data_IF_132922414617
#
_entry.id   IF_132922414617
#
_cell.length_a   1.000
_cell.length_b   1.000
_cell.length_c   1.000
_cell.angle_alpha   90.00
_cell.angle_beta   90.00
_cell.angle_gamma   90.00
#
_symmetry.space_group_name_H-M   'P 1'
#
loop_
_entity.id
_entity.type
_entity.pdbx_description
1 polymer ?
#
# COMPACT_ATOMS: atom_id res chain seq x y z
N UNK A 1 63.29 2.39 55.96
CA UNK A 1 62.41 1.89 54.27
C UNK A 1 62.34 2.98 53.81
N UNK A 2 63.42 3.11 52.32
CA UNK A 2 63.43 4.51 51.87
C UNK A 2 61.89 4.72 50.97
N UNK A 3 61.55 5.76 50.73
CA UNK A 3 60.53 6.38 50.15
C UNK A 3 60.25 6.03 48.45
N UNK A 4 61.48 5.77 48.02
CA UNK A 4 61.75 4.94 46.63
C UNK A 4 60.97 3.42 46.63
N UNK A 5 60.94 2.83 48.15
CA UNK A 5 60.40 1.16 48.19
C UNK A 5 58.96 1.31 48.10
N UNK A 6 58.06 2.16 48.67
CA UNK A 6 57.32 2.28 49.18
C UNK A 6 56.57 3.07 47.66
N UNK A 7 56.90 3.49 47.22
CA UNK A 7 56.14 4.03 45.77
C UNK A 7 56.49 3.39 44.71
N UNK A 8 57.43 2.17 45.12
CA UNK A 8 57.31 0.92 44.02
C UNK A 8 56.36 0.43 44.35
N UNK A 9 56.11 -0.35 45.79
CA UNK A 9 54.91 -0.89 46.18
C UNK A 9 53.52 -0.46 45.71
N UNK A 10 53.34 0.61 46.31
CA UNK A 10 52.05 1.50 45.72
C UNK A 10 51.46 1.76 43.77
N UNK A 11 52.64 1.37 43.53
CA UNK A 11 52.45 2.00 41.69
C UNK A 11 52.44 0.01 41.41
N UNK A 12 53.15 -0.65 41.85
CA UNK A 12 52.48 -1.90 41.58
C UNK A 12 51.34 -3.14 41.84
N UNK A 13 50.87 -2.01 43.28
CA UNK A 13 49.50 -1.99 43.69
C UNK A 13 48.14 -1.55 42.81
N UNK A 14 48.34 -0.20 42.88
CA UNK A 14 47.62 0.05 41.26
C UNK A 14 47.47 -0.39 40.01
N UNK A 15 48.81 -1.12 39.30
CA UNK A 15 48.44 -1.84 38.25
C UNK A 15 47.72 -3.08 38.25
N UNK A 16 48.02 -3.67 39.48
CA UNK A 16 47.45 -5.03 39.68
C UNK A 16 45.92 -5.35 39.82
N UNK A 17 45.66 -3.80 40.75
CA UNK A 17 43.77 -3.02 40.95
C UNK A 17 43.57 -3.10 39.51
N UNK A 18 44.39 -2.52 38.82
CA UNK A 18 43.56 -2.07 37.43
C UNK A 18 43.25 -3.25 36.69
N UNK A 19 44.68 -3.98 36.51
CA UNK A 19 44.25 -5.52 35.84
C UNK A 19 42.98 -6.26 35.93
N UNK A 20 42.75 -6.53 37.15
CA UNK A 20 41.72 -7.62 37.60
C UNK A 20 40.63 -6.60 37.42
N UNK A 21 40.20 -5.19 37.55
CA UNK A 21 39.37 -4.55 37.34
C UNK A 21 38.29 -4.75 35.55
N UNK A 22 39.78 -4.60 34.81
CA UNK A 22 39.79 -4.98 33.29
C UNK A 22 39.05 -6.42 33.01
N UNK A 23 40.27 -7.96 33.60
CA UNK A 23 39.40 -8.51 33.51
C UNK A 23 37.61 -9.18 34.01
N UNK A 24 37.64 -8.96 35.14
CA UNK A 24 36.01 -8.73 35.85
C UNK A 24 35.29 -8.51 34.82
N UNK A 25 35.23 -6.73 33.97
CA UNK A 25 34.72 -5.85 33.58
C UNK A 25 33.99 -7.20 32.53
N UNK A 26 34.59 -8.02 31.30
CA UNK A 26 34.30 -8.88 30.62
C UNK A 26 33.64 -9.76 30.67
N UNK A 27 33.50 -10.37 32.23
CA UNK A 27 32.88 -11.54 32.36
C UNK A 27 31.43 -11.11 32.88
N UNK A 28 31.18 -9.83 33.11
CA UNK A 28 29.92 -8.91 33.35
C UNK A 28 29.45 -9.14 32.54
N UNK A 29 30.07 -8.70 31.08
CA UNK A 29 29.67 -8.37 29.65
C UNK A 29 28.60 -9.81 28.95
N UNK A 30 30.16 -10.90 29.52
CA UNK A 30 29.57 -12.11 28.57
C UNK A 30 28.30 -12.56 29.06
N UNK A 31 28.29 -12.18 30.29
CA UNK A 31 27.29 -12.99 31.24
C UNK A 31 25.87 -11.98 30.57
N UNK A 32 25.84 -11.38 30.76
CA UNK A 32 24.83 -10.48 30.38
C UNK A 32 24.62 -10.94 28.54
N UNK A 33 25.30 -10.52 27.25
CA UNK A 33 24.86 -11.10 26.38
C UNK A 33 24.71 -12.66 26.85
N UNK A 34 24.95 -13.75 27.19
CA UNK A 34 24.52 -15.09 27.30
C UNK A 34 23.16 -14.61 27.91
N UNK A 35 22.60 -13.95 28.63
CA UNK A 35 21.32 -14.05 29.59
C UNK A 35 20.17 -13.65 28.15
N UNK A 36 20.75 -12.68 27.49
CA UNK A 36 19.75 -11.81 26.37
C UNK A 36 19.55 -12.88 25.53
N UNK A 37 20.65 -13.86 24.89
CA UNK A 37 20.51 -14.69 24.11
C UNK A 37 19.66 -15.44 24.40
N UNK A 38 19.75 -16.03 25.65
CA UNK A 38 18.72 -16.93 26.41
C UNK A 38 17.33 -16.35 25.78
N UNK A 39 17.53 -15.33 26.69
CA UNK A 39 15.75 -14.28 26.29
C UNK A 39 15.29 -14.00 24.77
N UNK A 40 16.34 -14.02 23.94
CA UNK A 40 16.05 -13.68 22.44
C UNK A 40 15.43 -15.55 22.29
N UNK A 41 16.27 -16.35 22.45
CA UNK A 41 15.88 -17.62 21.69
C UNK A 41 14.82 -18.32 22.54
N UNK A 42 14.57 -17.92 23.41
CA UNK A 42 13.08 -18.13 24.98
C UNK A 42 11.81 -17.54 23.88
N UNK A 43 12.28 -16.11 24.02
CA UNK A 43 11.36 -15.17 23.05
C UNK A 43 10.48 -15.77 21.62
N UNK A 44 11.67 -16.09 20.90
CA UNK A 44 11.19 -16.76 19.68
C UNK A 44 10.76 -17.98 19.75
N UNK A 45 11.21 -18.88 20.28
CA UNK A 45 10.57 -20.39 20.80
C UNK A 45 9.47 -19.99 20.99
N UNK A 46 9.01 -19.13 22.10
CA UNK A 46 7.28 -18.79 22.49
C UNK A 46 6.44 -18.09 21.58
N UNK A 47 6.98 -17.45 20.10
CA UNK A 47 6.37 -16.76 19.08
C UNK A 47 6.06 -17.78 17.88
N UNK A 48 7.60 -19.19 17.80
CA UNK A 48 7.10 -20.21 16.97
C UNK A 48 6.19 -20.88 17.61
N UNK A 49 5.63 -21.50 18.74
CA UNK A 49 5.63 -22.69 18.83
C UNK A 49 3.43 -22.22 19.18
N UNK A 50 3.51 -20.69 19.35
CA UNK A 50 1.93 -20.10 19.52
C UNK A 50 1.23 -19.57 18.25
N UNK A 51 2.03 -19.81 17.36
CA UNK A 51 1.83 -19.64 15.98
C UNK A 51 1.79 -17.63 15.41
N UNK A 52 2.26 -17.23 16.53
CA UNK A 52 2.36 -15.65 16.44
C UNK A 52 3.18 -15.08 15.34
N UNK A 53 4.07 -16.07 14.86
CA UNK A 53 4.72 -15.90 13.67
C UNK A 53 3.46 -15.95 12.09
N UNK A 54 3.23 -15.36 12.15
CA UNK A 54 2.09 -14.74 10.95
C UNK A 54 3.36 -16.09 9.63
N UNK A 55 3.15 -17.13 9.53
CA UNK A 55 3.08 -17.78 8.38
C UNK A 55 3.30 -17.58 7.14
N UNK A 56 4.62 -17.05 6.61
CA UNK A 56 5.36 -15.91 6.18
C UNK A 56 4.95 -17.05 4.75
N UNK A 57 4.28 -18.34 4.80
CA UNK A 57 3.97 -19.12 3.37
C UNK A 57 3.12 -18.72 2.66
N UNK A 58 2.87 -17.25 2.84
CA UNK A 58 1.87 -16.73 1.54
C UNK A 58 2.27 -16.78 0.35
N UNK A 59 3.56 -17.18 0.03
CA UNK A 59 3.86 -17.35 -1.42
C UNK A 59 3.70 -18.74 -1.52
N UNK A 60 3.45 -19.79 -1.17
CA UNK A 60 3.55 -21.49 -1.10
C UNK A 60 2.49 -22.35 -0.56
N UNK A 61 1.41 -21.57 -0.04
CA UNK A 61 0.15 -22.32 0.04
C UNK A 61 -0.58 -22.59 -1.23
N UNK A 62 -0.31 -23.25 -2.15
CA UNK A 62 -0.99 -23.88 -2.62
C UNK A 62 -1.65 -24.83 -2.13
N UNK A 63 -3.20 -24.21 -1.00
CA UNK A 63 -4.02 -25.22 -0.99
C UNK A 63 -4.68 -25.98 -1.76
N UNK A 64 -4.16 -27.18 -2.49
CA UNK A 64 -4.99 -27.99 -2.96
C UNK A 64 -6.73 -27.54 -2.47
N UNK A 65 -7.54 -27.16 -2.35
CA UNK A 65 -9.17 -27.05 -2.27
C UNK A 65 -9.37 -27.95 -3.50
N UNK A 66 -9.97 -28.58 -3.46
CA UNK A 66 -10.83 -29.61 -4.42
C UNK A 66 -12.10 -28.52 -4.57
N UNK A 67 -12.11 -27.94 -5.16
CA UNK A 67 -13.52 -27.26 -5.61
C UNK A 67 -12.81 -26.19 -7.02
N UNK A 68 -13.55 -27.23 -8.28
CA UNK A 68 -13.65 -26.36 -9.65
C UNK A 68 -14.04 -25.23 -9.67
N UNK A 69 -13.07 -24.27 -9.09
CA UNK A 69 -13.32 -22.78 -9.19
C UNK A 69 -12.16 -21.78 -8.95
N UNK A 70 -10.80 -22.01 -9.47
CA UNK A 70 -9.94 -21.53 -8.69
C UNK A 70 -10.00 -20.07 -9.61
N UNK A 71 -10.35 -19.35 -8.85
CA UNK A 71 -9.97 -17.54 -9.02
C UNK A 71 -8.57 -17.63 -10.11
N UNK A 72 -8.64 -17.39 -11.29
CA UNK A 72 -7.60 -16.88 -11.94
C UNK A 72 -7.05 -15.80 -11.90
N UNK A 73 -7.10 -14.90 -10.52
CA UNK A 73 -6.38 -13.70 -10.54
C UNK A 73 -6.20 -13.73 -9.36
N UNK A 74 -5.06 -13.17 -8.86
CA UNK A 74 -4.84 -12.94 -7.25
C UNK A 74 -5.76 -12.18 -6.08
N UNK A 75 -5.89 -13.19 -4.98
CA UNK A 75 -6.91 -12.14 -3.94
C UNK A 75 -6.14 -11.59 -3.30
N UNK A 76 -5.97 -9.86 -2.98
CA UNK A 76 -4.95 -9.30 -1.87
C UNK A 76 -5.58 -9.03 -0.29
N UNK A 77 -6.37 -7.69 -0.47
CA UNK A 77 -7.01 -7.54 0.71
C UNK A 77 -8.24 -6.52 0.22
N UNK A 78 -9.12 -6.89 1.34
CA UNK A 78 -10.48 -6.15 1.26
C UNK A 78 -10.43 -4.38 1.32
N UNK A 79 -10.81 -3.71 0.48
CA UNK A 79 -10.62 -2.39 0.50
C UNK A 79 -11.51 -1.92 2.15
N UNK A 80 -10.87 -1.02 2.51
CA UNK A 80 -10.93 -0.61 3.66
C UNK A 80 -12.81 0.03 3.50
N UNK A 81 -13.90 0.38 4.38
CA UNK A 81 -14.74 1.14 4.53
C UNK A 81 -14.07 2.82 3.88
N UNK A 82 -15.38 3.46 3.75
CA UNK A 82 -15.45 4.63 3.08
C UNK A 82 -16.25 5.56 2.70
N UNK A 83 -16.62 6.73 2.79
CA UNK A 83 -17.53 7.28 2.41
C UNK A 83 -17.34 8.79 2.29
N UNK A 84 -17.45 9.38 0.99
CA UNK A 84 -17.29 9.88 0.13
C UNK A 84 -18.27 11.12 -0.74
N UNK A 85 -18.45 12.28 -1.25
CA UNK A 85 -19.58 12.61 -2.03
C UNK A 85 -18.45 12.93 -3.47
N UNK A 86 -19.93 12.72 -4.44
CA UNK A 86 -19.43 12.60 -5.64
C UNK A 86 -19.68 13.64 -6.76
N UNK A 87 -19.16 14.13 -7.46
CA UNK A 87 -19.56 15.05 -8.39
C UNK A 87 -21.00 15.63 -8.37
N UNK A 88 -22.04 14.56 -8.30
CA UNK A 88 -23.40 15.35 -7.93
C UNK A 88 -23.66 14.94 -6.61
N UNK A 89 -23.06 15.31 -5.90
CA UNK A 89 -23.37 15.54 -4.48
C UNK A 89 -24.03 14.34 -3.85
N UNK A 90 -23.79 12.80 -4.29
CA UNK A 90 -24.10 12.03 -3.68
C UNK A 90 -23.53 11.26 -2.85
N UNK A 91 -23.57 10.64 -1.66
CA UNK A 91 -22.83 10.01 -0.90
C UNK A 91 -22.60 9.05 -1.42
N UNK A 92 -21.43 8.30 -1.34
CA UNK A 92 -21.12 7.28 -2.09
C UNK A 92 -19.94 6.37 -1.32
N UNK A 93 -20.20 4.87 -1.39
CA UNK A 93 -19.63 4.74 -0.28
C UNK A 93 -19.56 3.02 -0.47
N UNK A 94 -18.40 2.08 -0.37
CA UNK A 94 -18.48 0.40 -0.54
C UNK A 94 -19.63 -0.26 -0.98
N UNK A 95 -20.79 0.32 -0.41
CA UNK A 95 -22.10 -0.04 -0.66
C UNK A 95 -22.83 0.30 -1.93
N UNK A 96 -22.41 1.37 -2.74
CA UNK A 96 -22.81 1.67 -3.88
C UNK A 96 -21.81 1.06 -4.90
N UNK A 97 -20.47 0.42 -4.48
CA UNK A 97 -19.64 -0.95 -5.52
C UNK A 97 -19.98 -2.29 -5.35
N UNK A 98 -20.79 -2.34 -4.30
CA UNK A 98 -21.13 -3.78 -4.25
C UNK A 98 -21.75 -4.52 -5.11
N UNK A 99 -21.59 -5.78 -5.27
CA UNK A 99 -22.02 -6.09 -6.62
C UNK A 99 -21.38 -6.02 -7.96
N UNK A 100 -20.61 -5.12 -8.16
CA UNK A 100 -19.69 -4.53 -9.15
C UNK A 100 -18.16 -4.58 -8.55
N UNK A 101 -17.71 -5.04 -10.17
CA UNK A 101 -16.23 -5.15 -10.09
C UNK A 101 -15.80 -3.54 -10.80
N UNK A 102 -14.93 -3.24 -10.06
CA UNK A 102 -14.66 -1.42 -10.00
C UNK A 102 -13.20 -1.03 -9.82
N UNK A 103 -12.51 0.20 -10.93
CA UNK A 103 -11.13 0.52 -10.22
C UNK A 103 -11.15 1.75 -9.98
N UNK A 104 -9.85 1.72 -8.99
CA UNK A 104 -9.93 3.10 -8.27
C UNK A 104 -8.50 3.52 -8.61
N UNK A 105 -8.64 4.64 -8.51
CA UNK A 105 -7.43 5.78 -8.81
C UNK A 105 -7.41 6.80 -7.73
N UNK A 106 -6.13 6.97 -7.53
CA UNK A 106 -6.03 8.43 -6.65
C UNK A 106 -5.66 9.72 -7.42
N UNK A 107 -6.12 10.78 -7.40
CA UNK A 107 -6.16 11.98 -8.34
C UNK A 107 -5.98 13.36 -7.95
N UNK A 108 -5.96 14.40 -8.48
CA UNK A 108 -6.52 15.71 -8.46
C UNK A 108 -6.56 16.57 -9.29
N UNK A 109 -7.32 17.45 -9.70
CA UNK A 109 -7.71 18.10 -10.86
C UNK A 109 -6.50 18.90 -11.53
N UNK A 110 -5.93 19.57 -10.04
CA UNK A 110 -5.10 20.72 -11.11
C UNK A 110 -3.20 19.88 -11.13
N UNK A 111 -3.31 18.71 -10.85
CA UNK A 111 -2.50 17.86 -11.37
C UNK A 111 -1.63 17.95 -12.54
N UNK A 112 -0.65 18.95 -13.09
CA UNK A 112 -0.05 19.02 -14.24
C UNK A 112 0.94 18.07 -14.95
N UNK A 113 0.59 16.66 -14.11
CA UNK A 113 1.78 15.68 -15.13
C UNK A 113 1.18 14.64 -15.34
N UNK A 114 0.96 13.46 -14.30
CA UNK A 114 0.47 12.23 -14.71
C UNK A 114 -1.30 12.35 -14.52
N UNK A 115 -2.34 12.77 -14.36
CA UNK A 115 -3.09 12.78 -14.16
C UNK A 115 -4.25 13.31 -15.30
N UNK A 116 -3.74 13.84 -16.02
CA UNK A 116 -4.45 14.25 -17.47
C UNK A 116 -3.90 12.59 -18.34
N UNK A 117 -2.61 11.87 -18.46
CA UNK A 117 -2.31 10.83 -18.85
C UNK A 117 -3.22 9.37 -18.01
N UNK A 118 -3.58 9.84 -16.94
CA UNK A 118 -3.98 8.39 -16.70
C UNK A 118 -5.71 8.32 -16.77
N UNK A 119 -5.81 9.49 -16.93
CA UNK A 119 -7.52 10.07 -17.42
C UNK A 119 -7.95 9.48 -18.84
N UNK A 120 -7.08 9.47 -19.93
CA UNK A 120 -7.08 9.11 -20.81
C UNK A 120 -7.12 7.53 -20.63
N UNK A 121 -6.47 7.34 -20.15
CA UNK A 121 -6.60 5.49 -20.16
C UNK A 121 -7.83 5.12 -19.63
N UNK A 122 -8.29 5.57 -18.29
CA UNK A 122 -9.60 5.45 -17.60
C UNK A 122 -10.88 5.43 -18.88
N UNK A 123 -10.84 6.76 -19.56
CA UNK A 123 -11.65 6.73 -20.89
C UNK A 123 -11.69 5.41 -21.89
N UNK A 124 -10.56 4.74 -21.61
CA UNK A 124 -10.66 3.30 -22.49
C UNK A 124 -11.55 2.44 -21.93
N UNK A 125 -11.22 2.49 -20.61
CA UNK A 125 -12.41 1.66 -19.66
C UNK A 125 -13.61 2.24 -19.92
N UNK A 126 -13.79 3.43 -19.63
CA UNK A 126 -14.86 3.78 -19.66
C UNK A 126 -15.56 3.26 -21.21
N UNK A 127 -14.76 3.41 -22.02
CA UNK A 127 -15.47 3.13 -23.61
C UNK A 127 -15.70 1.44 -23.55
N UNK A 128 -14.78 0.90 -23.25
CA UNK A 128 -14.78 -0.61 -23.59
C UNK A 128 -16.07 -1.27 -22.58
N UNK A 129 -16.55 -0.09 -21.46
CA UNK A 129 -17.52 -0.99 -20.63
C UNK A 129 -18.61 0.39 -20.46
N UNK A 130 -18.85 0.66 -21.36
CA UNK A 130 -20.04 2.27 -21.24
C UNK A 130 -21.50 1.31 -21.26
N UNK A 131 -21.73 0.75 -21.19
CA UNK A 131 -23.40 -0.23 -21.10
C UNK A 131 -23.38 -1.02 -20.27
N UNK A 132 -21.94 -1.57 -19.41
CA UNK A 132 -22.10 -2.31 -18.78
C UNK A 132 -22.33 -1.83 -17.11
N UNK A 133 -23.48 -2.17 -16.88
CA UNK A 133 -23.93 -1.89 -15.33
C UNK A 133 -23.05 -2.34 -14.09
N UNK A 134 -22.65 -3.84 -14.27
CA UNK A 134 -21.54 -4.17 -13.10
C UNK A 134 -20.22 -3.52 -12.89
N UNK A 135 -20.03 -2.70 -14.30
CA UNK A 135 -18.64 -1.92 -13.99
C UNK A 135 -18.68 -0.45 -13.43
N UNK A 136 -17.57 -0.29 -12.62
CA UNK A 136 -17.66 1.28 -11.70
C UNK A 136 -16.07 2.09 -11.89
N UNK A 137 -15.90 3.15 -11.51
CA UNK A 137 -14.93 3.68 -11.73
C UNK A 137 -14.69 4.11 -10.23
N UNK A 138 -14.01 4.71 -9.31
CA UNK A 138 -13.97 5.20 -8.01
C UNK A 138 -12.33 6.21 -8.40
N UNK A 139 -12.73 7.85 -8.94
CA UNK A 139 -11.43 8.00 -8.85
C UNK A 139 -11.61 9.07 -7.94
N UNK A 140 -10.73 9.14 -6.97
CA UNK A 140 -10.64 9.81 -5.48
C UNK A 140 -9.49 10.94 -5.34
N UNK A 141 -9.69 12.26 -5.23
CA UNK A 141 -9.32 13.04 -5.41
C UNK A 141 -8.46 13.01 -3.65
N UNK A 142 -7.44 13.10 -3.75
CA UNK A 142 -6.19 13.73 -3.18
C UNK A 142 -6.42 15.39 -2.20
N UNK A 143 -7.08 16.03 -2.78
CA UNK A 143 -6.80 17.52 -2.62
C UNK A 143 -8.31 18.06 -2.17
N UNK A 144 -8.95 17.24 -1.27
CA UNK A 144 -10.43 17.75 -1.11
C UNK A 144 -10.63 19.33 -1.08
N UNK A 145 -9.80 19.96 -0.62
CA UNK A 145 -9.93 21.55 -0.44
C UNK A 145 -10.34 22.40 -1.88
N UNK A 146 -9.64 21.64 -2.52
CA UNK A 146 -9.51 22.34 -3.99
C UNK A 146 -10.79 21.22 -5.03
N UNK A 147 -10.32 20.53 -4.95
CA UNK A 147 -11.72 19.28 -5.80
C UNK A 147 -13.05 19.18 -4.98
N UNK A 148 -13.90 20.71 -4.88
CA UNK A 148 -15.00 20.52 -4.44
C UNK A 148 -15.88 19.87 -5.22
N UNK A 149 -17.33 19.68 -4.72
CA UNK A 149 -18.22 18.71 -5.50
C UNK A 149 -18.40 19.60 -7.05
N UNK A 150 -18.56 21.25 -6.85
CA UNK A 150 -18.25 21.65 -8.42
C UNK A 150 -16.91 21.62 -8.83
N UNK A 151 -16.01 21.85 -8.61
CA UNK A 151 -14.60 21.41 -9.23
C UNK A 151 -15.19 20.08 -9.90
N UNK A 152 -15.18 19.11 -9.85
CA UNK A 152 -15.29 17.77 -9.58
C UNK A 152 -16.47 17.41 -11.01
N UNK A 153 -17.56 18.12 -10.90
CA UNK A 153 -18.53 18.35 -11.64
C UNK A 153 -18.12 18.71 -12.97
N UNK A 154 -17.19 20.24 -12.78
CA UNK A 154 -16.56 20.84 -13.66
C UNK A 154 -15.54 19.77 -14.77
N UNK A 155 -15.00 19.56 -14.07
CA UNK A 155 -14.23 18.46 -13.89
C UNK A 155 -14.46 17.25 -14.93
N UNK A 156 -15.64 16.47 -14.85
CA UNK A 156 -16.22 15.55 -15.32
C UNK A 156 -16.84 15.93 -16.71
N UNK A 157 -17.01 17.20 -17.03
CA UNK A 157 -17.74 17.90 -18.18
C UNK A 157 -16.45 17.55 -19.11
N UNK A 158 -15.60 18.33 -18.40
CA UNK A 158 -14.21 18.88 -19.36
C UNK A 158 -13.77 17.83 -19.81
N UNK A 159 -13.45 16.93 -18.87
CA UNK A 159 -12.65 15.75 -19.39
C UNK A 159 -13.63 14.32 -20.02
N UNK A 160 -15.05 14.37 -20.46
CA UNK A 160 -15.83 13.87 -21.11
C UNK A 160 -16.33 12.24 -20.22
N UNK A 161 -16.39 12.50 -19.26
CA UNK A 161 -16.62 11.42 -17.92
C UNK A 161 -18.08 11.64 -17.92
N UNK A 162 -18.82 10.28 -18.44
CA UNK A 162 -20.13 10.00 -18.62
C UNK A 162 -20.66 8.76 -18.35
N UNK A 163 -19.97 7.63 -17.61
CA UNK A 163 -20.07 6.17 -17.42
C UNK A 163 -20.69 6.63 -16.11
N UNK A 164 -21.79 5.94 -15.92
CA UNK A 164 -23.15 6.47 -15.06
C UNK A 164 -22.36 5.68 -13.40
N UNK A 165 -21.56 5.23 -13.53
CA UNK A 165 -21.21 4.54 -12.33
C UNK A 165 -19.77 5.24 -12.08
N UNK A 166 -19.01 5.88 -12.73
CA UNK A 166 -17.74 6.86 -12.70
C UNK A 166 -18.28 7.84 -11.88
N UNK A 167 -17.58 7.41 -10.35
CA UNK A 167 -17.76 8.46 -9.65
C UNK A 167 -15.84 9.55 -8.90
N UNK A 168 -16.13 10.87 -9.45
CA UNK A 168 -15.12 11.38 -8.91
C UNK A 168 -15.66 12.01 -7.19
N UNK A 169 -14.88 11.61 -6.36
CA UNK A 169 -15.07 11.36 -5.19
C UNK A 169 -14.12 12.46 -4.32
N UNK A 170 -15.14 13.20 -3.83
CA UNK A 170 -13.96 14.50 -2.59
C UNK A 170 -14.21 14.21 -1.07
N UNK A 171 -13.23 14.20 -0.46
CA UNK A 171 -13.36 13.78 1.18
C UNK A 171 -13.65 14.69 1.95
N UNK A 172 -13.56 14.76 3.67
CA UNK A 172 -13.55 15.52 4.21
C UNK A 172 -12.46 16.08 4.73
N UNK A 173 -11.16 15.29 4.39
CA UNK A 173 -9.70 16.19 4.38
C UNK A 173 -8.75 15.37 4.01
N UNK A 174 -7.24 15.89 3.61
CA UNK A 174 -6.25 14.88 3.13
C UNK A 174 -6.13 14.27 4.02
N UNK A 175 -6.11 14.14 5.13
CA UNK A 175 -5.96 13.47 6.17
C UNK A 175 -6.24 11.87 5.76
N UNK A 176 -7.70 11.61 5.63
CA UNK A 176 -8.81 11.24 5.32
C UNK A 176 -8.13 10.45 4.34
N UNK A 177 -8.42 10.78 3.02
CA UNK A 177 -8.18 10.26 2.32
C UNK A 177 -6.36 10.02 1.92
N UNK A 178 -5.23 10.56 2.51
CA UNK A 178 -3.86 9.64 2.32
C UNK A 178 -4.05 8.69 3.24
N UNK A 179 -5.17 8.66 4.72
CA UNK A 179 -5.13 7.43 5.23
C UNK A 179 -5.29 6.03 4.57
N UNK A 180 -6.88 6.44 3.66
CA UNK A 180 -7.39 5.50 2.61
C UNK A 180 -6.19 5.03 1.69
N UNK A 181 -5.91 6.04 0.71
CA UNK A 181 -4.62 5.72 0.03
C UNK A 181 -3.55 4.70 0.37
N UNK A 182 -3.20 5.49 1.48
CA UNK A 182 -1.23 4.83 2.35
C UNK A 182 -1.69 3.88 2.69
N UNK A 183 -2.61 3.65 3.97
CA UNK A 183 -2.97 2.67 4.41
C UNK A 183 -3.45 1.30 4.09
N UNK A 184 -4.93 1.96 3.46
CA UNK A 184 -6.09 1.32 2.85
C UNK A 184 -5.91 0.50 1.72
N UNK A 185 -5.41 1.17 0.43
CA UNK A 185 -4.83 0.46 -0.59
C UNK A 185 -3.43 0.23 -0.77
N UNK A 186 -2.64 0.92 -0.12
CA UNK A 186 -1.22 0.67 0.26
C UNK A 186 -0.40 1.66 -1.53
N UNK A 187 -1.54 2.27 -2.01
CA UNK A 187 -0.87 2.98 -3.02
C UNK A 187 -0.85 4.57 -2.64
N UNK A 188 0.63 5.11 -2.53
CA UNK A 188 1.28 6.25 -2.08
C UNK A 188 0.45 7.98 -3.06
N UNK A 189 -0.23 8.49 -1.80
CA UNK A 189 -0.56 9.58 -2.03
C UNK A 189 -0.28 10.81 -0.67
N UNK A 190 0.06 12.07 -1.09
CA UNK A 190 0.75 12.63 0.05
C UNK A 190 1.02 14.29 -0.80
N UNK A 191 2.14 14.99 -0.12
CA UNK A 191 2.38 15.91 0.09
C UNK A 191 3.38 16.55 -1.17
N UNK A 192 3.99 17.35 -2.07
CA UNK A 192 5.09 17.13 -2.35
C UNK A 192 5.24 18.95 -2.02
N UNK A 193 6.74 19.05 -2.30
CA UNK A 193 7.32 20.01 -1.86
C UNK A 193 7.38 21.01 -3.93
N UNK A 194 7.26 20.47 -4.38
CA UNK A 194 7.93 20.54 -5.90
C UNK A 194 6.40 21.12 -6.36
N UNK A 195 6.26 22.46 -6.46
CA UNK A 195 4.97 23.59 -6.69
C UNK A 195 4.77 22.99 -8.60
N UNK A 196 6.08 22.69 -9.30
CA UNK A 196 5.67 22.31 -10.09
C UNK A 196 4.92 21.12 -10.85
N UNK A 197 4.80 20.40 -9.53
CA UNK A 197 3.96 19.16 -9.79
C UNK A 197 2.72 19.36 -9.18
N UNK A 198 2.56 20.43 -8.66
CA UNK A 198 0.87 20.96 -8.57
C UNK A 198 0.62 20.49 -6.48
N UNK A 199 2.21 20.52 -6.35
CA UNK A 199 2.24 20.36 -4.30
C UNK A 199 1.60 19.18 -3.41
N UNK A 200 1.48 18.02 -4.69
CA UNK A 200 1.19 16.92 -4.10
C UNK A 200 1.74 16.22 -5.21
N UNK A 201 1.87 14.30 -4.76
CA UNK A 201 1.91 13.16 -5.45
C UNK A 201 1.42 12.08 -5.17
N UNK A 202 0.89 11.57 -6.04
CA UNK A 202 0.01 10.34 -5.91
C UNK A 202 1.15 9.32 -6.92
N UNK A 203 1.08 7.79 -6.83
CA UNK A 203 1.16 6.83 -7.59
C UNK A 203 0.06 6.54 -9.02
N UNK A 204 1.33 6.56 -10.28
CA UNK A 204 0.65 6.37 -11.09
C UNK A 204 -0.21 4.80 -11.88
N UNK A 205 -0.54 4.12 -10.64
CA UNK A 205 -1.41 2.95 -10.62
C UNK A 205 -2.66 3.22 -10.53
N UNK A 206 -3.42 1.81 -10.84
CA UNK A 206 -5.01 1.60 -10.95
C UNK A 206 -4.67 0.09 -9.68
N UNK A 207 -5.47 0.41 -8.99
CA UNK A 207 -6.40 -0.99 -8.14
C UNK A 207 -7.57 -1.54 -8.88
N UNK A 208 -7.90 -2.62 -9.20
CA UNK A 208 -8.58 -3.24 -9.54
C UNK A 208 -9.71 -3.99 -8.27
N UNK A 209 -11.02 -3.80 -8.02
CA UNK A 209 -11.58 -4.31 -7.02
C UNK A 209 -12.93 -5.45 -7.74
N UNK A 210 -12.73 -6.17 -6.81
CA UNK A 210 -14.03 -7.48 -7.47
C UNK A 210 -15.49 -7.25 -6.57
N UNK A 211 -16.38 -7.86 -7.20
CA UNK A 211 -17.54 -7.94 -6.36
C UNK A 211 -18.07 -7.61 -5.06
N UNK A 212 -16.89 -8.58 -4.61
CA UNK A 212 -17.15 -8.27 -2.95
C UNK A 212 -16.14 -7.42 -2.20
N UNK A 213 -15.31 -6.59 -3.09
CA UNK A 213 -15.15 -5.52 -2.71
C UNK A 213 -13.69 -5.62 -1.99
N UNK A 214 -13.30 -7.01 -3.03
CA UNK A 214 -11.49 -7.47 -2.71
C UNK A 214 -10.93 -7.03 -3.89
N UNK A 215 -9.18 -6.63 -3.57
CA UNK A 215 -8.60 -6.15 -4.40
C UNK A 215 -7.97 -7.12 -5.47
N UNK A 216 -7.58 -7.51 -6.04
CA UNK A 216 -7.51 -8.20 -7.26
C UNK A 216 -6.46 -8.06 -8.28
N UNK A 217 -5.72 -8.84 -8.48
CA UNK A 217 -5.03 -8.65 -9.82
C UNK A 217 -4.15 -9.92 -10.69
N UNK A 218 -3.83 -10.00 -11.77
CA UNK A 218 -2.91 -10.79 -12.41
C UNK A 218 -1.72 -11.16 -11.53
N UNK A 219 -1.35 -12.53 -12.00
CA UNK A 219 0.49 -12.47 -11.74
C UNK A 219 1.01 -12.23 -13.08
N UNK A 220 2.81 -11.85 -12.80
CA UNK A 220 4.01 -11.76 -14.10
C UNK A 220 3.90 -12.83 -14.41
N UNK A 221 4.94 -13.14 -15.46
CA UNK A 221 5.43 -13.79 -15.92
C UNK A 221 6.01 -14.97 -15.20
N UNK A 222 6.52 -14.40 -13.98
CA UNK A 222 7.46 -15.40 -13.26
C UNK A 222 6.53 -15.57 -12.01
N UNK A 223 5.23 -15.35 -12.10
CA UNK A 223 4.25 -16.00 -10.67
C UNK A 223 4.13 -15.32 -9.86
N UNK A 224 4.20 -14.39 -9.55
CA UNK A 224 4.27 -12.92 -8.53
C UNK A 224 2.88 -12.10 -9.09
N UNK A 225 2.39 -11.84 -8.04
CA UNK A 225 0.96 -10.93 -8.34
C UNK A 225 1.87 -9.67 -8.63
N UNK A 226 1.04 -8.86 -9.57
CA UNK A 226 1.55 -7.42 -10.01
C UNK A 226 0.87 -6.34 -8.89
N UNK A 227 -0.19 -6.84 -8.12
CA UNK A 227 -0.81 -6.23 -6.98
C UNK A 227 -2.23 -4.64 -7.59
N UNK A 228 -0.79 -4.07 -8.40
CA UNK A 228 -1.97 -2.75 -8.71
C UNK A 228 -1.55 -3.10 -10.46
N UNK A 229 -2.02 -2.11 -11.54
CA UNK A 229 -2.02 -1.71 -13.12
C UNK A 229 -1.20 -0.34 -13.09
N UNK A 230 -0.63 -0.33 -14.29
CA UNK A 230 0.14 1.03 -14.56
C UNK A 230 -0.53 1.25 -15.07
N UNK A 231 -1.00 2.86 -15.02
CA UNK A 231 -1.68 3.51 -16.03
C UNK A 231 -0.90 4.17 -17.00
N UNK A 232 0.50 4.44 -16.45
CA UNK A 232 0.93 5.39 -17.90
C UNK A 232 2.30 4.62 -17.85
N UNK A 233 3.25 4.81 -19.24
CA UNK A 233 4.39 4.49 -19.30
C UNK A 233 5.98 4.80 -18.11
N UNK A 234 6.38 3.86 -17.28
CA UNK A 234 7.07 4.30 -16.12
C UNK A 234 8.04 3.44 -16.38
N UNK A 235 9.36 4.07 -16.32
CA UNK A 235 10.70 3.57 -15.57
C UNK A 235 11.03 2.54 -17.09
N UNK A 236 10.74 2.81 -18.22
CA UNK A 236 10.33 1.70 -19.46
C UNK A 236 9.71 0.56 -19.29
N UNK A 237 8.88 0.59 -18.60
CA UNK A 237 7.84 -0.65 -18.46
C UNK A 237 6.30 0.33 -19.27
N UNK A 238 5.70 -0.91 -20.14
CA UNK A 238 4.30 -0.15 -20.81
C UNK A 238 3.33 0.16 -19.84
N UNK A 239 2.09 0.87 -19.84
CA UNK A 239 1.09 0.36 -19.11
C UNK A 239 0.38 -0.66 -19.08
N UNK A 240 -0.95 -1.17 -18.39
CA UNK A 240 -0.74 -2.14 -18.00
C UNK A 240 -2.50 -2.40 -18.45
N UNK A 241 -3.20 -1.08 -19.37
CA UNK A 241 -4.60 -0.93 -19.84
C UNK A 241 -5.47 -1.84 -20.02
N UNK A 242 -4.63 -2.87 -21.40
CA UNK A 242 -5.11 -3.95 -21.28
C UNK A 242 -5.67 -4.92 -20.35
N UNK A 243 -4.75 -5.42 -20.01
CA UNK A 243 -4.24 -6.18 -19.26
C UNK A 243 -5.37 -6.10 -17.93
N UNK A 244 -5.74 -4.85 -17.42
CA UNK A 244 -6.84 -4.22 -16.48
C UNK A 244 -8.24 -4.99 -17.49
N UNK A 245 -8.08 -3.63 -18.53
CA UNK A 245 -9.48 -4.41 -19.35
C UNK A 245 -10.28 -6.34 -19.24
N UNK A 246 -8.84 -6.77 -20.00
CA UNK A 246 -8.92 -8.55 -19.70
C UNK A 246 -9.82 -8.72 -18.49
N UNK A 247 -8.68 -8.58 -17.36
CA UNK A 247 -9.06 -8.94 -15.68
C UNK A 247 -10.38 -7.95 -15.32
N UNK A 248 -10.95 -7.40 -15.46
CA UNK A 248 -11.96 -6.49 -15.68
C UNK A 248 -13.19 -7.73 -16.41
N UNK A 249 -12.80 -8.25 -17.16
CA UNK A 249 -13.40 -9.30 -18.00
C UNK A 249 -13.67 -10.57 -16.96
N UNK A 250 -12.78 -10.97 -16.82
CA UNK A 250 -12.92 -11.94 -16.07
C UNK A 250 -13.28 -11.79 -14.29
N UNK A 251 -13.31 -11.05 -13.76
CA UNK A 251 -14.04 -11.08 -12.78
C UNK A 251 -15.61 -10.29 -13.19
N UNK A 252 -15.99 -10.28 -14.12
CA UNK A 252 -17.28 -10.40 -14.54
C UNK A 252 -17.66 -11.52 -14.46
N UNK A 253 -16.98 -12.72 -15.30
CA UNK A 253 -18.09 -14.02 -15.49
C UNK A 253 -17.64 -14.57 -14.28
N UNK A 254 -16.56 -14.25 -13.21
CA UNK A 254 -16.38 -15.41 -12.02
C UNK A 254 -17.45 -15.39 -10.98
N UNK A 255 -18.59 -14.84 -11.33
CA UNK A 255 -19.65 -14.36 -10.43
C UNK A 255 -20.91 -14.34 -10.81
#
# INVERSE_FOLDING_TARGET
>A
MNIEQLLKIKIKQTEKTSYMSKKNSYIGISFIILIFGIYVVRNLDDRISNETIIDDNRLNKTQKSNTDNESQLFVYNKVPPFEFINQNGKIITNETYKGKVYVVEFFFTTCPTICPLMNEQMLLIQEEFSENSNVGIASISITPKIDTQEVLKNYAVTNSITHKNWHLLTGKSEETVFNLSNKGFKLYAGIDENIAHGGFEHSGLFALVDKKGIIRSRKDSQGNPILYYRAIEENGFPNQINELKEDIKILLDEY
#
